data_IF_169540785787
#
_entry.id   IF_169540785787
#
_cell.length_a   1.000
_cell.length_b   1.000
_cell.length_c   1.000
_cell.angle_alpha   90.00
_cell.angle_beta   90.00
_cell.angle_gamma   90.00
#
_symmetry.space_group_name_H-M   'P 1'
#
loop_
_entity.id
_entity.type
_entity.pdbx_description
1 polymer ?
#
# COMPACT_ATOMS: atom_id res chain seq x y z
N UNK A 1 7.21 -25.51 -20.81
CA UNK A 1 8.19 -26.79 -20.16
C UNK A 1 9.04 -25.14 -19.73
N UNK A 2 9.77 -24.15 -20.03
CA UNK A 2 10.83 -23.24 -19.77
C UNK A 2 10.87 -22.39 -17.90
N UNK A 3 9.37 -22.24 -17.62
CA UNK A 3 9.12 -22.01 -16.36
C UNK A 3 8.69 -23.18 -15.71
N UNK A 4 8.91 -24.26 -15.52
CA UNK A 4 9.30 -25.36 -14.67
C UNK A 4 10.89 -25.78 -14.41
N UNK A 5 11.35 -25.46 -15.20
CA UNK A 5 13.40 -25.54 -15.24
C UNK A 5 13.44 -24.69 -14.43
N UNK A 6 12.93 -22.90 -14.94
CA UNK A 6 13.89 -21.80 -13.98
C UNK A 6 13.02 -22.04 -12.67
N UNK A 7 12.23 -22.77 -12.47
CA UNK A 7 11.45 -22.75 -10.79
C UNK A 7 12.61 -23.94 -10.21
N UNK A 8 12.40 -24.84 -10.85
CA UNK A 8 13.74 -26.12 -10.47
C UNK A 8 15.23 -25.40 -9.88
N UNK A 9 15.46 -24.76 -11.02
CA UNK A 9 17.04 -24.18 -10.73
C UNK A 9 16.91 -23.35 -9.52
N UNK A 10 16.38 -22.57 -9.39
CA UNK A 10 15.75 -21.84 -8.16
C UNK A 10 16.00 -21.69 -6.62
N UNK A 11 15.40 -22.87 -6.82
CA UNK A 11 14.93 -24.07 -5.98
C UNK A 11 16.40 -24.76 -5.22
N UNK A 12 16.64 -25.16 -5.95
CA UNK A 12 18.01 -25.70 -5.62
C UNK A 12 19.48 -24.64 -5.64
N UNK A 13 19.21 -23.67 -6.04
CA UNK A 13 20.20 -22.38 -5.71
C UNK A 13 19.74 -22.10 -4.61
N UNK A 14 18.36 -22.22 -3.97
CA UNK A 14 18.12 -21.60 -2.23
C UNK A 14 18.56 -22.58 -1.37
N UNK A 15 18.45 -23.68 -1.46
CA UNK A 15 19.46 -25.02 -0.99
C UNK A 15 20.84 -25.07 -0.81
N UNK A 16 21.41 -24.02 -1.58
CA UNK A 16 22.66 -24.56 -1.47
C UNK A 16 23.28 -23.67 -1.15
N UNK A 17 22.48 -22.19 -1.27
CA UNK A 17 22.62 -20.61 -0.48
C UNK A 17 22.35 -20.97 0.84
N UNK A 18 21.55 -21.72 1.51
CA UNK A 18 21.35 -22.04 3.14
C UNK A 18 22.49 -22.69 3.41
N UNK A 19 22.98 -23.88 3.08
CA UNK A 19 23.81 -24.81 3.47
C UNK A 19 24.79 -23.64 3.44
N UNK A 20 25.29 -22.90 2.53
CA UNK A 20 26.81 -22.32 2.71
C UNK A 20 26.71 -21.18 3.72
N UNK A 21 25.42 -20.64 4.12
CA UNK A 21 24.62 -19.53 5.02
C UNK A 21 25.19 -20.40 6.43
N UNK A 22 24.92 -21.62 6.38
CA UNK A 22 25.03 -22.29 7.94
C UNK A 22 26.37 -22.85 7.93
N UNK A 23 26.90 -22.82 7.39
CA UNK A 23 28.78 -23.15 6.95
C UNK A 23 29.35 -21.98 7.22
N UNK A 24 29.05 -20.63 6.86
CA UNK A 24 29.78 -19.72 7.22
C UNK A 24 29.06 -18.60 8.70
N UNK A 25 28.21 -19.24 9.41
CA UNK A 25 27.27 -19.17 10.60
C UNK A 25 27.19 -17.37 10.42
N UNK A 26 26.31 -17.18 9.13
CA UNK A 26 26.45 -16.16 8.38
C UNK A 26 24.44 -15.78 8.73
N UNK A 27 24.06 -14.92 9.94
CA UNK A 27 22.97 -14.73 9.90
C UNK A 27 22.61 -13.31 9.77
N UNK A 28 21.15 -13.32 8.36
CA UNK A 28 20.57 -11.81 8.27
C UNK A 28 20.45 -11.10 9.62
N UNK A 29 20.27 -9.43 9.49
CA UNK A 29 19.87 -8.73 10.64
C UNK A 29 18.04 -9.20 10.57
N UNK A 30 18.15 -9.46 11.85
CA UNK A 30 16.65 -9.94 12.37
C UNK A 30 15.23 -9.18 11.88
N UNK A 31 14.87 -10.24 11.41
CA UNK A 31 12.86 -9.77 10.88
C UNK A 31 12.31 -8.60 12.19
N UNK A 32 12.85 -8.82 13.64
CA UNK A 32 12.39 -7.61 14.54
C UNK A 32 13.32 -6.27 14.14
N UNK A 33 14.71 -6.23 13.90
CA UNK A 33 15.18 -5.07 13.81
C UNK A 33 14.46 -4.52 13.03
N UNK A 34 14.41 -5.13 11.29
CA UNK A 34 13.52 -4.54 10.17
C UNK A 34 12.68 -3.81 10.68
N UNK A 35 11.45 -4.20 11.42
CA UNK A 35 10.35 -4.03 11.90
C UNK A 35 10.18 -2.78 12.56
N UNK A 36 11.34 -2.92 13.98
CA UNK A 36 11.69 -1.75 14.88
C UNK A 36 12.09 -0.52 13.70
N UNK A 37 13.02 -0.72 12.73
CA UNK A 37 13.42 0.44 11.93
C UNK A 37 12.38 1.28 11.34
N UNK A 38 11.74 0.27 10.16
CA UNK A 38 10.27 0.88 10.17
C UNK A 38 9.63 1.37 11.01
N UNK A 39 9.14 0.82 12.03
CA UNK A 39 8.15 1.62 13.22
C UNK A 39 9.30 2.85 13.64
N UNK A 40 10.11 3.02 14.15
CA UNK A 40 10.95 4.69 13.95
C UNK A 40 10.60 5.33 13.25
N UNK A 41 10.79 4.99 11.72
CA UNK A 41 10.71 5.75 10.95
C UNK A 41 9.02 6.51 10.68
N UNK A 42 7.68 5.62 11.00
CA UNK A 42 6.78 5.62 10.46
C UNK A 42 6.57 6.69 12.04
N UNK A 43 7.12 6.52 13.19
CA UNK A 43 6.75 7.46 13.81
C UNK A 43 7.86 9.17 14.10
N UNK A 44 8.32 8.84 13.14
CA UNK A 44 9.48 10.31 12.99
C UNK A 44 10.18 10.09 14.01
N UNK A 45 10.97 8.99 14.84
CA UNK A 45 11.81 9.26 15.72
C UNK A 45 13.35 9.19 15.15
N UNK A 46 13.77 9.72 14.75
CA UNK A 46 14.83 9.83 14.00
C UNK A 46 16.26 9.52 14.84
N UNK A 47 16.82 9.99 15.96
CA UNK A 47 17.72 9.33 16.67
C UNK A 47 17.35 7.86 16.66
N UNK A 48 15.97 7.36 17.37
CA UNK A 48 15.85 5.56 17.39
C UNK A 48 16.06 4.97 16.34
N UNK A 49 16.06 5.44 14.90
CA UNK A 49 15.72 5.27 13.92
C UNK A 49 17.47 4.93 13.48
N UNK A 50 18.25 5.81 13.43
CA UNK A 50 19.38 5.74 13.09
C UNK A 50 20.53 4.72 14.65
N UNK A 51 20.20 4.67 15.31
CA UNK A 51 20.63 3.48 16.68
C UNK A 51 19.90 2.48 15.73
N UNK A 52 19.20 2.28 15.55
CA UNK A 52 18.80 0.24 14.58
C UNK A 52 19.23 0.26 13.85
N UNK A 53 19.63 1.00 12.70
CA UNK A 53 20.26 1.49 11.51
C UNK A 53 22.05 0.96 11.81
N UNK A 54 22.05 1.31 12.64
CA UNK A 54 23.56 1.17 13.29
C UNK A 54 23.88 -0.46 13.68
N UNK A 55 22.84 -1.01 14.17
CA UNK A 55 22.87 -2.44 14.37
C UNK A 55 22.48 -3.53 13.07
N UNK A 56 21.54 -3.01 12.48
CA UNK A 56 21.58 -3.54 11.33
C UNK A 56 23.22 -3.60 10.49
N UNK A 57 23.61 -2.76 10.76
CA UNK A 57 25.08 -2.03 9.55
C UNK A 57 25.97 -2.88 10.97
N UNK A 58 25.78 -3.31 11.89
CA UNK A 58 26.82 -3.64 12.25
C UNK A 58 27.01 -5.43 12.39
N UNK A 59 26.27 -5.91 11.47
CA UNK A 59 25.88 -7.60 10.73
C UNK A 59 26.21 -7.10 9.96
N UNK A 60 27.09 -8.37 9.01
CA UNK A 60 27.64 -8.81 7.79
C UNK A 60 26.25 -8.47 6.72
N UNK A 61 26.41 -7.29 5.70
CA UNK A 61 25.53 -7.52 4.52
C UNK A 61 25.39 -8.52 4.04
N UNK A 62 24.24 -8.95 3.47
CA UNK A 62 23.39 -10.46 2.62
C UNK A 62 24.72 -9.77 1.03
N UNK A 63 25.18 -11.13 0.83
CA UNK A 63 25.75 -10.66 -0.81
C UNK A 63 24.63 -10.74 -1.56
N UNK A 64 24.33 -9.70 -2.72
CA UNK A 64 23.12 -9.13 -3.61
C UNK A 64 23.70 -9.19 -4.88
N UNK A 65 24.68 -9.49 -5.15
CA UNK A 65 25.67 -9.22 -6.32
C UNK A 65 26.65 -9.47 -6.19
N UNK A 66 27.93 -10.01 -7.18
CA UNK A 66 29.01 -10.43 -7.04
C UNK A 66 29.55 -9.28 -6.92
N UNK A 67 29.86 -8.01 -7.58
CA UNK A 67 30.04 -6.99 -7.30
C UNK A 67 30.14 -6.26 -6.05
N UNK A 68 30.61 -5.95 -4.65
CA UNK A 68 30.35 -5.52 -4.06
C UNK A 68 29.88 -4.16 -3.69
N UNK A 69 30.16 -3.04 -4.53
CA UNK A 69 29.28 -1.87 -4.79
C UNK A 69 27.58 -2.05 -5.18
N UNK A 70 27.57 -3.01 -6.22
CA UNK A 70 26.27 -3.65 -6.83
C UNK A 70 25.77 -4.15 -5.56
N UNK A 71 26.10 -5.20 -4.81
CA UNK A 71 25.62 -5.56 -3.59
C UNK A 71 24.57 -4.88 -2.61
N UNK A 72 26.13 -3.60 -2.19
CA UNK A 72 25.13 -2.67 -1.25
C UNK A 72 24.08 -1.60 -1.88
N UNK A 73 24.33 -1.13 -3.15
CA UNK A 73 23.41 -0.64 -4.13
C UNK A 73 22.22 -1.37 -4.07
N UNK A 74 21.37 -2.75 -4.13
CA UNK A 74 20.26 -3.53 -3.74
C UNK A 74 19.61 -3.38 -2.59
N UNK A 75 20.74 -3.31 -1.79
CA UNK A 75 20.95 -3.36 -0.08
C UNK A 75 19.87 -2.28 -0.05
N UNK A 76 20.12 -1.03 -0.48
CA UNK A 76 19.58 0.30 -0.32
C UNK A 76 18.53 0.23 -0.93
N UNK A 77 18.49 -0.33 -2.29
CA UNK A 77 16.67 -0.38 -2.54
C UNK A 77 15.76 -0.66 -1.97
N UNK A 78 16.23 -1.87 -0.92
CA UNK A 78 15.68 -2.90 -0.42
C UNK A 78 14.97 -1.34 0.93
N UNK A 79 16.08 -0.83 1.33
CA UNK A 79 16.16 0.28 2.70
C UNK A 79 14.80 1.00 2.18
N UNK A 80 15.55 1.48 0.93
CA UNK A 80 14.67 2.88 0.49
C UNK A 80 13.08 1.96 0.19
N UNK A 81 12.80 1.30 -0.45
CA UNK A 81 11.17 0.19 -0.17
C UNK A 81 10.75 0.39 0.92
N UNK A 82 11.51 -0.17 2.08
CA UNK A 82 11.10 -0.26 3.37
C UNK A 82 10.47 1.00 3.91
N UNK A 83 11.34 1.97 3.93
CA UNK A 83 11.41 3.15 4.23
C UNK A 83 10.14 3.71 3.66
N UNK A 84 9.78 3.83 2.52
CA UNK A 84 8.49 3.99 1.64
C UNK A 84 7.37 3.98 2.55
N UNK A 85 7.64 2.83 2.32
CA UNK A 85 6.19 1.79 2.96
C UNK A 85 5.78 2.41 4.53
N UNK A 86 6.86 2.81 5.02
CA UNK A 86 7.17 3.22 6.63
C UNK A 86 6.25 4.37 6.88
N UNK A 87 6.61 5.19 5.81
CA UNK A 87 6.01 6.58 5.98
C UNK A 87 4.50 6.51 5.00
N UNK A 88 3.87 6.25 4.09
CA UNK A 88 3.08 6.03 3.80
C UNK A 88 1.68 4.92 4.77
N UNK A 89 2.38 3.99 5.26
CA UNK A 89 2.02 3.10 6.36
C UNK A 89 1.28 4.31 7.82
N UNK A 90 2.13 5.36 8.02
CA UNK A 90 2.29 6.51 8.91
C UNK A 90 1.39 7.45 8.43
N UNK A 91 1.14 7.68 6.91
CA UNK A 91 0.40 9.00 6.26
C UNK A 91 0.34 9.88 6.05
N UNK A 92 1.46 9.39 4.90
CA UNK A 92 2.18 10.05 3.90
C UNK A 92 1.30 9.94 2.90
N UNK A 93 1.14 10.33 2.03
CA UNK A 93 0.50 10.70 0.16
C UNK A 93 1.37 9.24 -0.12
N UNK A 94 0.82 7.77 -1.14
CA UNK A 94 1.66 7.30 -1.92
C UNK A 94 2.65 7.87 -2.43
N UNK A 95 1.90 8.79 -3.98
CA UNK A 95 2.41 9.95 -4.46
C UNK A 95 3.60 10.33 -4.64
N UNK A 96 3.53 11.10 -2.95
CA UNK A 96 4.70 12.28 -2.24
C UNK A 96 6.14 11.08 -2.19
N UNK A 97 5.57 10.00 -1.66
CA UNK A 97 6.68 8.67 -0.59
C UNK A 97 7.31 8.13 -2.22
N UNK A 98 6.48 7.59 -3.22
CA UNK A 98 7.11 7.20 -4.19
C UNK A 98 8.24 8.29 -5.30
N UNK A 99 7.77 9.95 -4.91
CA UNK A 99 8.28 10.36 -5.88
C UNK A 99 9.87 10.52 -5.06
N UNK A 100 9.75 10.46 -4.00
CA UNK A 100 10.87 10.69 -2.92
C UNK A 100 11.62 9.60 -3.11
N UNK A 101 11.21 7.54 -3.02
CA UNK A 101 11.93 6.77 -3.26
C UNK A 101 12.89 6.77 -4.98
N UNK A 102 11.67 6.88 -5.78
CA UNK A 102 12.28 7.42 -7.24
C UNK A 102 13.37 8.41 -7.06
N UNK A 103 13.87 9.77 -6.58
CA UNK A 103 15.11 10.13 -6.72
C UNK A 103 16.14 9.13 -5.80
N UNK A 104 15.71 9.03 -4.75
CA UNK A 104 16.96 7.98 -4.02
C UNK A 104 17.32 6.68 -4.76
N UNK A 105 16.66 6.35 -5.60
CA UNK A 105 16.61 5.33 -6.30
C UNK A 105 18.04 4.99 -7.01
N UNK A 106 17.33 6.49 -8.44
CA UNK A 106 18.20 6.95 -8.67
C UNK A 106 19.55 7.72 -8.62
N UNK A 107 19.68 8.04 -7.56
CA UNK A 107 21.04 8.12 -6.67
C UNK A 107 21.58 7.36 -6.84
N UNK A 108 21.22 6.31 -5.91
CA UNK A 108 21.65 4.79 -5.59
C UNK A 108 22.38 4.56 -6.97
N UNK A 109 22.00 4.51 -7.55
CA UNK A 109 22.94 4.09 -8.96
C UNK A 109 23.96 4.93 -9.08
N UNK A 110 24.38 5.96 -8.87
CA UNK A 110 24.96 6.84 -9.47
C UNK A 110 26.30 6.78 -8.79
N UNK A 111 25.80 6.07 -7.62
CA UNK A 111 27.24 5.83 -7.00
C UNK A 111 27.85 5.01 -6.64
N UNK A 112 28.98 5.62 -6.52
CA UNK A 112 30.38 3.94 -6.88
C UNK A 112 31.29 3.86 -5.78
N UNK A 113 31.18 4.52 -4.48
CA UNK A 113 31.87 4.25 -3.32
C UNK A 113 31.10 3.74 -2.12
N UNK A 114 31.32 2.47 -1.88
CA UNK A 114 30.62 2.14 -0.49
C UNK A 114 30.53 3.02 0.58
N UNK A 115 31.34 4.18 1.21
CA UNK A 115 31.23 5.19 2.32
C UNK A 115 30.40 6.13 1.70
N UNK A 116 30.02 6.63 0.50
CA UNK A 116 29.36 7.48 -0.18
C UNK A 116 27.59 6.71 -0.07
N UNK A 117 27.59 5.38 -0.33
CA UNK A 117 26.25 4.30 -0.62
C UNK A 117 26.01 4.59 1.31
N UNK A 118 27.41 4.40 1.76
CA UNK A 118 26.25 3.88 3.78
C UNK A 118 25.71 5.25 4.04
N UNK A 119 26.41 6.67 3.76
CA UNK A 119 26.09 7.76 4.10
C UNK A 119 24.76 8.08 3.34
N UNK A 120 24.66 7.96 2.07
CA UNK A 120 23.15 8.01 1.79
C UNK A 120 22.10 7.00 2.56
N UNK A 121 22.50 6.28 2.86
CA UNK A 121 21.34 4.95 3.63
C UNK A 121 20.73 6.27 4.91
N UNK A 122 21.49 7.16 5.93
CA UNK A 122 21.04 7.77 6.66
C UNK A 122 21.13 8.86 6.41
N UNK A 123 21.01 9.16 5.38
CA UNK A 123 20.41 10.52 4.54
C UNK A 123 18.98 10.66 4.07
N UNK A 124 19.03 9.09 3.60
CA UNK A 124 17.66 8.49 3.53
C UNK A 124 16.42 8.71 4.56
N UNK A 125 17.31 8.03 5.97
CA UNK A 125 16.33 7.74 7.00
C UNK A 125 15.64 9.70 7.46
N UNK A 126 16.49 10.15 7.78
CA UNK A 126 16.37 11.32 7.87
C UNK A 126 15.45 12.02 6.84
N UNK A 127 15.62 12.10 5.57
CA UNK A 127 14.45 12.65 4.77
C UNK A 127 13.26 12.33 4.61
N UNK A 128 13.19 10.85 4.71
CA UNK A 128 11.69 9.93 5.01
C UNK A 128 11.10 10.39 5.92
N UNK A 129 12.24 10.87 7.42
CA UNK A 129 11.45 11.25 8.56
C UNK A 129 10.98 12.85 8.16
N UNK A 130 11.45 13.20 7.45
CA UNK A 130 11.44 14.62 6.75
C UNK A 130 10.20 14.83 5.98
N UNK A 131 10.20 14.24 5.20
CA UNK A 131 8.71 14.11 4.67
C UNK A 131 7.95 13.42 5.49
N UNK A 132 7.68 12.75 6.35
CA UNK A 132 7.08 12.63 7.04
C UNK A 132 6.46 13.35 7.91
N UNK A 133 7.52 14.29 8.31
CA UNK A 133 7.24 15.79 9.39
C UNK A 133 6.48 16.77 8.66
N UNK A 134 7.04 17.03 7.24
CA UNK A 134 6.02 17.91 6.13
C UNK A 134 4.98 17.57 5.99
N UNK A 135 4.96 16.23 5.86
CA UNK A 135 3.18 15.51 5.33
C UNK A 135 2.27 16.10 6.86
N UNK A 136 3.10 15.48 7.95
CA UNK A 136 2.12 16.11 9.06
C UNK A 136 1.58 17.42 9.27
N UNK A 137 0.26 17.53 8.72
CA UNK A 137 -1.16 17.51 9.06
C UNK A 137 -1.47 15.93 10.00
N UNK A 138 -0.69 15.71 10.91
CA UNK A 138 -0.42 14.69 11.57
C UNK A 138 -0.99 13.53 12.20
N UNK A 139 -2.18 14.15 12.96
CA UNK A 139 -3.68 13.40 13.84
C UNK A 139 -4.57 13.44 12.40
N UNK A 140 -4.86 14.03 11.52
CA UNK A 140 -6.03 14.18 10.32
C UNK A 140 -5.85 12.76 9.53
N UNK A 141 -4.78 12.55 8.56
CA UNK A 141 -4.05 11.47 7.90
C UNK A 141 -3.99 10.17 8.40
N UNK A 142 -3.70 10.38 9.92
CA UNK A 142 -3.85 8.48 10.33
C UNK A 142 -5.10 8.30 10.49
N UNK A 143 -6.22 9.33 11.13
CA UNK A 143 -7.70 9.41 11.75
C UNK A 143 -8.08 9.00 10.05
N UNK A 144 -8.29 9.34 9.10
CA UNK A 144 -8.78 9.47 7.62
C UNK A 144 -8.40 8.31 7.09
N UNK A 145 -7.10 7.87 7.69
CA UNK A 145 -6.35 6.35 6.71
C UNK A 145 -7.67 5.13 7.70
N UNK A 146 -7.34 5.26 8.90
CA UNK A 146 -8.09 4.25 9.62
C UNK A 146 -9.68 3.90 8.95
N UNK A 147 -10.01 5.66 8.76
CA UNK A 147 -11.65 5.12 8.77
C UNK A 147 -11.77 4.81 7.54
N UNK A 148 -10.73 5.19 6.48
CA UNK A 148 -11.08 4.60 5.13
C UNK A 148 -10.55 2.72 4.95
N UNK A 149 -9.83 2.39 5.74
CA UNK A 149 -9.82 1.23 6.08
C UNK A 149 -10.87 0.61 6.74
N UNK A 150 -11.48 1.04 7.62
CA UNK A 150 -12.46 0.48 8.13
C UNK A 150 -13.72 0.81 7.20
N UNK A 151 -14.42 1.70 6.21
CA UNK A 151 -15.19 2.20 5.68
C UNK A 151 -15.09 1.16 4.98
N UNK A 152 -13.83 0.09 3.92
CA UNK A 152 -13.21 -0.35 2.83
C UNK A 152 -13.82 -2.04 3.51
N UNK A 153 -13.30 -2.51 4.59
CA UNK A 153 -13.52 -3.64 5.51
C UNK A 153 -14.90 -4.07 5.51
N UNK A 154 -15.63 -3.00 5.84
CA UNK A 154 -17.24 -3.03 6.53
C UNK A 154 -18.17 -2.56 4.98
N UNK A 155 -17.71 -2.51 4.10
CA UNK A 155 -18.54 -1.88 2.81
C UNK A 155 -19.99 -2.35 2.65
N UNK A 156 -19.99 -3.61 3.50
CA UNK A 156 -21.65 -4.42 3.07
C UNK A 156 -21.99 -4.17 4.30
N UNK A 157 -21.64 -3.66 5.49
CA UNK A 157 -22.66 -3.53 6.63
C UNK A 157 -22.91 -1.91 6.70
N UNK A 158 -23.85 -1.86 7.92
CA UNK A 158 -24.57 -0.82 7.61
C UNK A 158 -23.76 0.38 8.73
N UNK A 159 -22.69 1.42 7.52
CA UNK A 159 -22.19 2.30 8.05
C UNK A 159 -22.49 3.88 7.89
N UNK A 160 -22.44 3.96 9.73
CA UNK A 160 -22.77 5.21 9.91
C UNK A 160 -21.19 6.57 10.42
N UNK A 161 -21.32 7.58 10.03
CA UNK A 161 -20.67 8.44 10.61
C UNK A 161 -20.30 8.17 12.04
N UNK A 162 -20.85 8.12 12.62
CA UNK A 162 -21.20 7.77 14.68
C UNK A 162 -19.64 6.35 14.54
N UNK A 163 -20.04 5.15 13.70
CA UNK A 163 -19.46 3.65 14.23
C UNK A 163 -18.55 4.12 13.75
N UNK A 164 -17.84 4.56 12.57
CA UNK A 164 -16.81 4.77 12.08
C UNK A 164 -15.73 6.18 12.63
N UNK A 165 -16.56 7.19 13.54
CA UNK A 165 -15.41 7.85 14.46
C UNK A 165 -15.46 7.28 15.65
N UNK A 166 -16.31 6.47 16.12
CA UNK A 166 -16.38 5.31 17.37
C UNK A 166 -15.05 4.38 16.69
N UNK A 167 -14.81 3.89 15.97
CA UNK A 167 -13.54 2.97 15.57
C UNK A 167 -12.86 3.75 15.60
N UNK A 168 -11.81 5.14 15.04
CA UNK A 168 -10.93 5.77 15.11
C UNK A 168 -10.93 6.45 16.17
N UNK A 169 -11.67 6.87 17.08
CA UNK A 169 -11.67 7.16 18.79
C UNK A 169 -11.55 8.86 18.35
N UNK A 170 -12.47 9.74 17.80
CA UNK A 170 -12.90 10.84 17.32
C UNK A 170 -14.50 11.02 17.25
N UNK A 171 -14.71 11.92 17.49
CA UNK A 171 -16.19 12.51 17.68
C UNK A 171 -16.84 12.47 16.05
N UNK A 172 -17.83 12.46 15.86
CA UNK A 172 -18.82 12.66 14.81
C UNK A 172 -18.22 13.99 13.76
N UNK A 173 -17.76 15.15 14.27
CA UNK A 173 -18.18 16.09 13.51
C UNK A 173 -16.62 16.60 13.31
N UNK A 174 -16.05 15.81 14.22
CA UNK A 174 -14.51 16.15 14.20
C UNK A 174 -14.15 15.31 12.65
N UNK A 175 -14.35 14.17 12.83
CA UNK A 175 -13.87 12.97 11.61
C UNK A 175 -14.77 13.86 10.47
N UNK A 176 -15.99 14.49 9.81
CA UNK A 176 -16.90 14.83 8.80
C UNK A 176 -15.85 15.91 8.79
N UNK A 177 -15.27 16.79 9.48
CA UNK A 177 -14.68 18.07 8.73
C UNK A 177 -13.56 17.70 8.23
N UNK A 178 -12.70 16.76 8.87
CA UNK A 178 -11.24 16.76 8.47
C UNK A 178 -11.47 15.84 7.49
N UNK A 179 -12.21 14.29 7.17
CA UNK A 179 -12.41 13.66 6.31
C UNK A 179 -12.65 14.77 4.87
N UNK A 180 -13.07 15.12 4.87
CA UNK A 180 -14.40 16.52 3.77
C UNK A 180 -12.66 17.17 3.05
N UNK A 181 -11.82 17.69 4.30
CA UNK A 181 -10.25 18.84 3.85
C UNK A 181 -9.51 17.83 3.58
N UNK A 182 -9.39 16.33 3.85
CA UNK A 182 -8.26 15.72 3.19
C UNK A 182 -8.76 14.86 1.95
N UNK A 183 -9.97 14.36 1.84
CA UNK A 183 -10.51 13.32 0.71
C UNK A 183 -10.77 14.21 0.06
N UNK A 184 -11.44 15.75 0.45
CA UNK A 184 -12.07 16.54 -0.92
C UNK A 184 -13.78 16.13 -1.00
N UNK A 185 -13.82 15.23 -0.60
CA UNK A 185 -15.16 14.55 -0.26
C UNK A 185 -16.20 13.94 1.03
N UNK A 186 -17.35 14.20 0.96
CA UNK A 186 -18.05 13.66 2.24
C UNK A 186 -17.85 12.07 2.56
N UNK A 187 -17.79 11.99 3.71
CA UNK A 187 -17.82 10.15 4.34
C UNK A 187 -18.78 9.50 3.32
N UNK A 188 -20.33 10.36 3.42
CA UNK A 188 -21.00 9.59 2.94
C UNK A 188 -21.19 9.47 1.50
N UNK A 189 -20.40 10.48 0.68
CA UNK A 189 -20.26 10.37 -0.57
C UNK A 189 -19.29 9.60 -0.92
N UNK A 190 -18.20 9.10 -0.41
CA UNK A 190 -17.04 8.05 -0.42
C UNK A 190 -17.36 6.72 -0.05
N UNK A 191 -18.17 7.13 0.79
CA UNK A 191 -18.77 5.65 1.07
C UNK A 191 -19.65 4.66 -0.10
N UNK A 192 -21.13 5.76 -0.69
CA UNK A 192 -21.48 5.54 -2.12
C UNK A 192 -20.69 5.84 -2.98
N UNK A 193 -19.79 6.60 -3.11
CA UNK A 193 -18.95 5.72 -4.37
C UNK A 193 -18.26 4.75 -4.46
N UNK A 194 -17.77 3.93 -3.20
CA UNK A 194 -17.10 3.23 -2.87
C UNK A 194 -18.41 1.66 -3.37
N UNK A 195 -18.97 1.82 -2.14
CA UNK A 195 -20.41 0.77 -3.00
C UNK A 195 -20.40 0.56 -4.46
N UNK A 196 -20.82 1.60 -5.37
CA UNK A 196 -20.59 1.46 -6.67
C UNK A 196 -20.11 0.71 -7.01
N UNK A 197 -18.26 1.49 -6.59
CA UNK A 197 -17.29 0.70 -7.64
C UNK A 197 -17.43 -1.22 -7.03
N UNK A 198 -17.52 -1.65 -5.80
CA UNK A 198 -17.76 -2.71 -6.26
C UNK A 198 -19.17 -3.41 -6.75
N UNK A 199 -20.09 -2.85 -6.16
CA UNK A 199 -21.09 -3.34 -7.04
C UNK A 199 -21.19 -3.80 -9.12
N UNK A 200 -20.21 -3.47 -9.45
CA UNK A 200 -19.46 -3.55 -10.46
C UNK A 200 -19.46 -5.20 -10.54
N UNK A 201 -18.65 -5.84 -9.97
CA UNK A 201 -18.13 -7.40 -9.42
C UNK A 201 -19.55 -7.82 -9.63
N UNK A 202 -20.58 -7.75 -8.80
CA UNK A 202 -21.85 -8.26 -8.91
C UNK A 202 -22.62 -8.07 -10.34
N UNK A 203 -22.82 -6.86 -10.44
CA UNK A 203 -23.03 -6.91 -11.69
C UNK A 203 -23.02 -7.71 -13.26
N UNK A 204 -21.54 -8.03 -13.55
CA UNK A 204 -21.02 -9.02 -14.14
C UNK A 204 -21.06 -9.93 -14.32
N UNK A 205 -20.69 -10.84 -12.42
CA UNK A 205 -20.45 -12.21 -12.29
C UNK A 205 -21.82 -12.40 -11.98
N UNK A 206 -22.84 -11.96 -11.64
CA UNK A 206 -23.93 -12.88 -10.55
C UNK A 206 -25.20 -12.38 -11.73
N UNK A 207 -25.76 -13.29 -11.07
CA UNK A 207 -27.21 -13.36 -11.58
C UNK A 207 -28.17 -12.71 -10.87
N UNK A 208 -27.60 -11.82 -9.71
CA UNK A 208 -28.64 -11.02 -9.01
C UNK A 208 -29.22 -10.07 -9.71
N UNK A 209 -30.65 -10.24 -9.16
CA UNK A 209 -31.32 -8.85 -9.73
C UNK A 209 -30.66 -7.25 -9.10
N UNK A 210 -31.28 -6.04 -9.82
CA UNK A 210 -30.80 -4.91 -9.48
C UNK A 210 -31.39 -4.51 -7.95
N UNK A 211 -32.34 -4.78 -7.79
CA UNK A 211 -33.49 -4.71 -6.41
C UNK A 211 -32.19 -5.81 -4.90
N UNK A 212 -31.52 -6.81 -5.68
CA UNK A 212 -30.89 -7.71 -4.80
C UNK A 212 -29.45 -6.66 -4.43
N UNK A 213 -28.83 -6.36 -5.73
CA UNK A 213 -27.36 -5.97 -5.41
C UNK A 213 -27.53 -4.65 -4.50
N UNK A 214 -28.80 -4.05 -4.94
CA UNK A 214 -29.25 -2.71 -4.21
C UNK A 214 -29.58 -3.09 -2.55
N UNK A 215 -30.09 -3.85 -2.39
CA UNK A 215 -29.83 -3.98 -1.10
C UNK A 215 -28.97 -4.72 -0.44
N UNK A 216 -27.98 -5.56 -0.99
CA UNK A 216 -26.50 -6.66 -0.17
C UNK A 216 -25.81 -5.23 -0.29
N UNK A 217 -25.77 -4.01 -0.98
CA UNK A 217 -24.71 -2.72 -0.39
C UNK A 217 -25.59 -1.76 0.13
N UNK A 218 -26.33 -1.86 1.08
CA UNK A 218 -27.19 -0.96 2.26
C UNK A 218 -27.81 0.14 1.35
N UNK A 219 -28.16 -0.35 -0.41
CA UNK A 219 -29.34 1.13 -0.95
C UNK A 219 -30.73 0.79 -0.40
N UNK A 220 -31.08 2.11 0.21
CA UNK A 220 -33.01 1.62 0.60
C UNK A 220 -33.49 1.12 -0.74
N UNK A 221 -33.53 1.78 -1.70
CA UNK A 221 -33.80 1.07 -2.71
C UNK A 221 -33.16 1.11 -4.14
N UNK A 222 -33.70 0.37 -5.12
CA UNK A 222 -33.02 0.21 -6.42
C UNK A 222 -32.71 1.90 -7.49
N UNK A 223 -34.10 2.44 -7.11
CA UNK A 223 -34.01 3.97 -8.01
C UNK A 223 -32.46 4.87 -7.72
N UNK A 224 -32.87 4.50 -6.31
CA UNK A 224 -31.50 5.48 -5.15
C UNK A 224 -29.97 4.40 -5.94
N UNK A 225 -29.83 3.96 -5.71
CA UNK A 225 -29.05 2.96 -6.17
C UNK A 225 -28.44 3.01 -7.86
N UNK A 226 -29.56 3.04 -8.50
CA UNK A 226 -29.48 3.56 -9.67
C UNK A 226 -29.19 4.58 -10.43
N UNK A 227 -29.29 5.58 -9.63
CA UNK A 227 -29.12 7.04 -10.05
C UNK A 227 -27.59 7.59 -9.23
N UNK A 228 -27.30 6.75 -8.65
CA UNK A 228 -25.88 6.84 -7.90
C UNK A 228 -24.90 6.19 -8.75
N UNK A 229 -25.29 4.95 -9.51
CA UNK A 229 -24.28 4.35 -10.40
C UNK A 229 -24.54 4.79 -11.83
N UNK A 230 -25.49 5.76 -12.14
CA UNK A 230 -25.53 6.49 -13.14
C UNK A 230 -24.38 8.18 -12.85
N UNK A 231 -24.54 8.26 -11.52
CA UNK A 231 -23.78 9.62 -11.25
C UNK A 231 -22.04 9.52 -11.49
N UNK A 232 -22.19 8.54 -10.55
CA UNK A 232 -20.31 7.65 -10.81
C UNK A 232 -19.96 7.73 -11.75
N UNK A 233 -20.40 6.41 -12.76
CA UNK A 233 -19.97 5.35 -13.56
C UNK A 233 -20.29 6.36 -14.96
N UNK A 234 -21.48 7.19 -15.32
CA UNK A 234 -21.71 7.73 -16.26
C UNK A 234 -23.19 7.07 -17.16
N UNK A 235 -23.45 5.59 -16.47
CA UNK A 235 -24.50 4.56 -17.41
C UNK A 235 -25.10 4.39 -16.51
N UNK A 236 -26.17 3.73 -16.48
CA UNK A 236 -27.29 2.92 -15.53
C UNK A 236 -27.09 1.01 -15.51
N UNK A 237 -26.82 0.57 -14.21
CA UNK A 237 -26.19 -0.17 -13.75
C UNK A 237 -27.04 -1.20 -15.27
N UNK A 238 -27.82 -1.49 -15.08
CA UNK A 238 -28.46 -2.61 -16.44
C UNK A 238 -27.72 -2.61 -17.75
N UNK A 239 -27.51 -0.76 -18.08
CA UNK A 239 -26.69 -0.76 -19.46
C UNK A 239 -25.85 -1.03 -18.88
N UNK A 240 -24.78 -1.03 -17.84
CA UNK A 240 -23.86 -1.73 -17.72
C UNK A 240 -23.53 -2.86 -17.76
N UNK A 241 -24.49 -3.77 -17.45
CA UNK A 241 -24.61 -5.17 -17.27
C UNK A 241 -24.81 -5.57 -18.98
N UNK A 242 -25.30 -5.37 -19.31
CA UNK A 242 -25.52 -5.54 -20.81
C UNK A 242 -24.43 -5.38 -22.07
N UNK A 243 -23.67 -3.95 -21.41
CA UNK A 243 -22.26 -4.01 -22.28
C UNK A 243 -21.46 -5.03 -22.28
N UNK A 244 -21.01 -5.66 -21.21
CA UNK A 244 -19.90 -6.46 -21.06
C UNK A 244 -20.46 -7.97 -21.19
N UNK A 245 -22.03 -7.66 -21.18
CA UNK A 245 -22.29 -9.29 -21.88
C UNK A 245 -22.18 -9.61 -23.19
N UNK A 246 -22.37 -8.73 -23.69
CA UNK A 246 -21.87 -8.38 -25.56
C UNK A 246 -20.52 -8.65 -25.70
N UNK A 247 -19.34 -7.99 -25.10
CA UNK A 247 -17.72 -7.65 -25.43
C UNK A 247 -17.63 -9.39 -24.95
N UNK A 248 -18.22 -10.08 -23.90
CA UNK A 248 -17.75 -11.52 -23.25
C UNK A 248 -18.26 -12.69 -24.10
N UNK A 249 -19.09 -12.33 -25.18
CA UNK A 249 -19.50 -12.78 -26.14
C UNK A 249 -18.87 -13.15 -27.34
N UNK A 250 -17.86 -11.96 -27.70
CA UNK A 250 -16.89 -11.70 -29.01
C UNK A 250 -15.58 -12.56 -28.59
N UNK A 251 -15.26 -12.86 -27.51
CA UNK A 251 -13.97 -13.60 -27.07
C UNK A 251 -13.82 -15.16 -26.94
N UNK A 252 -15.54 -15.98 -27.00
CA UNK A 252 -16.39 -16.87 -27.11
C UNK A 252 -16.31 -17.65 -28.24
N UNK A 253 -15.90 -16.75 -29.42
CA UNK A 253 -16.31 -17.40 -31.12
C UNK A 253 -14.73 -17.35 -31.56
N UNK A 254 -13.81 -16.91 -31.08
CA UNK A 254 -12.70 -16.98 -31.56
C UNK A 254 -11.14 -17.47 -30.69
N UNK A 255 -11.80 -18.79 -30.27
CA UNK A 255 -10.82 -19.56 -30.78
C UNK A 255 -11.07 -21.42 -31.51
#
# INVERSE_FOLDING_TARGET
MQNQSMKSAIIQQYFETRLKNKQNFFVHPSYALEQQLMDCIGRGAEEDAKAVLDQINASERAKLADDPVRSLKNSLICSCTLFTRSIIKAGVLPEDAFNLSDVYIRQIEKLSSPADISALEYEMVSSFIDTLKSANRPYYNNIINKAITYINQEIFQDLSLETIAGHVGVTPSYLSKVFKESVGVTISEFINRRRVEESKYFLLHSKLSLSDIAHLFGYCNQSYYTLLFKKYIGVTPKHFRNIQASEGLNETFAT
#
